data_IF_821251206681
#
_entry.id   IF_821251206681
#
_cell.length_a   1.000
_cell.length_b   1.000
_cell.length_c   1.000
_cell.angle_alpha   90.00
_cell.angle_beta   90.00
_cell.angle_gamma   90.00
#
_symmetry.space_group_name_H-M   'P 1'
#
loop_
_entity.id
_entity.type
_entity.pdbx_description
1 polymer ?
#
# COMPACT_ATOMS: atom_id res chain seq x y z
N UNK A 1 -5.23 6.48 -22.94
CA UNK A 1 -5.74 5.23 -22.07
C UNK A 1 -5.96 4.38 -22.62
N UNK A 2 -5.21 3.36 -22.53
CA UNK A 2 -5.27 2.21 -22.90
C UNK A 2 -6.54 1.73 -22.73
N UNK A 3 -7.25 0.41 -23.23
CA UNK A 3 -8.03 -0.39 -23.34
C UNK A 3 -8.09 -1.37 -22.02
N UNK A 4 -9.18 -1.07 -21.78
CA UNK A 4 -8.80 -1.86 -20.00
C UNK A 4 -9.34 -3.30 -20.33
N UNK A 5 -8.74 -4.30 -20.11
CA UNK A 5 -8.86 -5.41 -19.97
C UNK A 5 -10.38 -5.83 -20.14
N UNK A 6 -10.79 -7.94 -20.69
CA UNK A 6 -12.28 -7.85 -20.23
C UNK A 6 -11.86 -8.94 -19.30
N UNK A 7 -11.05 -8.93 -18.06
CA UNK A 7 -10.77 -9.83 -17.27
C UNK A 7 -10.79 -9.78 -15.85
N UNK A 8 -12.04 -9.97 -15.20
CA UNK A 8 -12.56 -9.69 -13.64
C UNK A 8 -11.69 -9.60 -12.56
N UNK A 9 -11.39 -8.98 -11.97
CA UNK A 9 -10.20 -8.97 -10.90
C UNK A 9 -10.76 -9.82 -9.86
N UNK A 10 -9.67 -10.97 -9.54
CA UNK A 10 -10.24 -11.60 -8.33
C UNK A 10 -8.80 -10.83 -6.65
N UNK A 11 -8.43 -11.62 -6.07
CA UNK A 11 -7.51 -11.47 -5.09
C UNK A 11 -6.21 -11.23 -5.17
N UNK A 12 -5.78 -12.80 -6.27
CA UNK A 12 -4.90 -13.20 -6.82
C UNK A 12 -4.50 -13.08 -8.35
N UNK A 13 -5.37 -12.58 -8.74
CA UNK A 13 -4.97 -12.54 -10.15
C UNK A 13 -6.05 -11.15 -10.18
N UNK A 14 -4.70 -10.05 -10.51
CA UNK A 14 -4.96 -8.84 -10.61
C UNK A 14 -3.97 -8.14 -11.74
N UNK A 15 -5.15 -7.43 -12.91
CA UNK A 15 -3.88 -6.10 -13.64
C UNK A 15 -3.81 -4.66 -12.99
N UNK A 16 -2.79 -5.42 -12.78
CA UNK A 16 -1.58 -4.22 -11.58
C UNK A 16 -1.72 -2.63 -12.46
N UNK A 17 -1.83 -3.13 -13.84
CA UNK A 17 -1.04 -1.49 -14.31
C UNK A 17 -2.29 -1.03 -14.14
N UNK A 18 -3.91 -1.85 -14.41
CA UNK A 18 -5.11 -1.17 -13.94
C UNK A 18 -5.49 -0.76 -13.20
N UNK A 19 -4.98 -1.14 -11.81
CA UNK A 19 -5.44 -0.93 -10.57
C UNK A 19 -4.24 0.62 -10.13
N UNK A 20 -3.22 0.61 -10.86
CA UNK A 20 -2.01 1.72 -10.59
C UNK A 20 -2.82 2.87 -11.21
N UNK A 21 -2.68 3.05 -12.74
CA UNK A 21 -4.00 3.73 -13.60
C UNK A 21 -5.24 4.01 -12.79
N UNK A 22 -5.71 3.43 -11.62
CA UNK A 22 -6.85 3.87 -11.29
C UNK A 22 -6.42 4.55 -9.99
N UNK A 23 -5.64 4.75 -9.42
CA UNK A 23 -5.19 5.17 -8.21
C UNK A 23 -4.33 6.48 -8.34
N UNK A 24 -3.71 6.58 -9.60
CA UNK A 24 -3.05 7.40 -9.91
C UNK A 24 -4.35 8.79 -10.75
N UNK A 25 -5.51 8.57 -10.84
CA UNK A 25 -6.80 8.93 -10.99
C UNK A 25 -7.48 10.21 -9.66
N UNK A 26 -6.99 9.33 -8.57
CA UNK A 26 -6.50 10.44 -7.34
C UNK A 26 -5.45 10.80 -6.62
N UNK A 27 -4.50 10.03 -6.76
CA UNK A 27 -3.39 10.61 -6.16
C UNK A 27 -2.47 10.76 -7.35
N UNK A 28 -2.17 11.53 -8.22
CA UNK A 28 -1.86 12.03 -9.48
C UNK A 28 -0.24 12.71 -8.75
N UNK A 29 -0.83 13.46 -7.73
CA UNK A 29 0.05 14.32 -7.11
C UNK A 29 1.68 13.78 -6.55
N UNK A 30 2.78 13.93 -7.00
CA UNK A 30 3.68 13.82 -5.69
C UNK A 30 3.74 13.52 -4.38
N UNK A 31 2.97 14.60 -3.82
CA UNK A 31 3.44 15.02 -2.52
C UNK A 31 2.12 14.29 -1.50
N UNK A 32 1.22 13.60 -2.39
CA UNK A 32 0.04 12.97 -2.06
C UNK A 32 0.46 11.31 -1.70
N UNK A 33 1.47 10.74 -2.67
CA UNK A 33 2.08 9.10 -2.69
C UNK A 33 3.26 9.46 -1.60
N UNK A 34 4.01 10.70 -1.45
CA UNK A 34 4.49 10.06 -0.53
C UNK A 34 4.49 10.64 1.26
N UNK A 35 3.39 10.76 1.44
CA UNK A 35 2.15 11.09 2.63
C UNK A 35 1.77 9.38 2.42
N UNK A 36 1.11 9.23 1.40
CA UNK A 36 0.59 7.81 1.77
C UNK A 36 2.00 6.56 1.98
N UNK A 37 2.63 7.08 1.55
CA UNK A 37 3.75 6.08 1.68
C UNK A 37 4.35 6.03 3.49
N UNK A 38 4.79 7.23 3.49
CA UNK A 38 4.68 7.07 5.10
C UNK A 38 3.57 6.39 5.90
N UNK A 39 2.21 7.00 5.60
CA UNK A 39 1.38 6.42 6.27
C UNK A 39 1.01 4.82 6.30
N UNK A 40 1.06 4.47 5.19
CA UNK A 40 1.87 3.20 5.14
C UNK A 40 2.25 2.40 5.71
N UNK A 41 3.50 2.94 5.73
CA UNK A 41 4.88 2.67 6.45
C UNK A 41 4.17 2.51 8.14
N UNK A 42 4.33 3.28 8.56
CA UNK A 42 3.43 3.94 10.42
C UNK A 42 2.14 2.81 10.51
N UNK A 43 1.58 2.72 9.17
CA UNK A 43 0.31 1.56 9.73
C UNK A 43 0.66 0.24 9.76
N UNK A 44 1.75 -0.39 8.80
CA UNK A 44 2.63 -1.35 8.97
C UNK A 44 3.25 -1.72 9.96
N UNK A 45 4.15 -0.61 10.64
CA UNK A 45 4.99 -1.16 11.50
C UNK A 45 4.33 -0.77 12.75
N UNK A 46 3.17 -0.13 12.62
CA UNK A 46 1.98 -0.59 14.46
C UNK A 46 1.37 -1.90 14.25
N UNK A 47 0.77 -2.59 13.01
CA UNK A 47 0.30 -3.55 12.80
C UNK A 47 1.32 -4.77 13.43
N UNK A 48 2.52 -5.05 12.55
CA UNK A 48 3.15 -5.62 13.04
C UNK A 48 4.04 -5.62 14.11
N UNK A 49 4.17 -4.15 14.80
CA UNK A 49 4.13 -4.05 16.18
C UNK A 49 3.59 -4.69 17.19
N UNK A 50 2.31 -4.52 17.16
CA UNK A 50 0.81 -5.35 17.81
C UNK A 50 0.86 -6.33 17.75
N UNK A 51 1.01 -7.13 16.57
CA UNK A 51 1.18 -8.75 16.33
C UNK A 51 2.60 -9.27 16.91
N UNK A 52 4.16 -8.77 16.74
CA UNK A 52 4.82 -9.17 17.57
C UNK A 52 4.83 -8.76 19.22
N UNK A 53 4.56 -7.46 19.56
CA UNK A 53 3.82 -7.73 21.30
C UNK A 53 3.35 -8.56 21.76
N UNK A 54 2.26 -9.18 21.16
CA UNK A 54 1.08 -10.52 21.64
C UNK A 54 1.94 -11.93 21.15
N UNK A 55 3.00 -11.77 20.39
CA UNK A 55 3.43 -13.14 19.45
C UNK A 55 5.16 -12.37 19.31
N UNK A 56 6.05 -12.17 20.58
CA UNK A 56 7.67 -12.12 20.35
C UNK A 56 8.22 -13.04 20.17
N UNK A 57 7.79 -13.75 19.03
CA UNK A 57 8.64 -14.74 18.03
C UNK A 57 9.24 -14.11 16.53
N UNK A 58 10.73 -14.19 16.70
CA UNK A 58 11.24 -13.49 14.97
C UNK A 58 10.59 -14.51 13.84
N UNK A 59 9.95 -15.28 14.31
CA UNK A 59 9.28 -15.98 13.08
C UNK A 59 7.63 -15.31 12.31
N UNK A 60 7.70 -14.36 13.61
CA UNK A 60 5.91 -14.25 13.78
C UNK A 60 6.04 -12.87 12.35
N UNK A 61 7.36 -11.89 12.38
CA UNK A 61 7.59 -11.28 11.28
C UNK A 61 8.25 -11.34 9.98
N UNK A 62 8.60 -12.96 9.79
CA UNK A 62 9.10 -13.35 8.86
C UNK A 62 7.73 -14.32 8.18
N UNK A 63 7.29 -14.87 9.15
CA UNK A 63 5.56 -15.15 8.38
C UNK A 63 4.63 -14.33 7.75
N UNK A 64 4.20 -13.08 8.35
CA UNK A 64 3.54 -12.03 8.02
C UNK A 64 4.12 -11.50 6.68
N UNK A 65 5.82 -11.14 6.49
CA UNK A 65 6.03 -10.84 5.23
C UNK A 65 6.50 -11.49 4.38
N UNK A 66 6.51 -13.00 4.47
CA UNK A 66 7.02 -13.80 3.51
C UNK A 66 5.12 -14.25 3.02
N UNK A 67 4.43 -14.31 3.64
CA UNK A 67 2.82 -14.62 3.24
C UNK A 67 2.52 -13.13 2.35
N UNK A 68 2.41 -11.85 2.90
CA UNK A 68 2.31 -11.03 2.06
C UNK A 68 3.16 -11.05 0.63
N UNK A 69 4.20 -11.04 0.55
CA UNK A 69 4.84 -11.26 -0.60
C UNK A 69 4.79 -12.36 -1.67
N UNK A 70 4.56 -13.50 -0.93
CA UNK A 70 3.57 -14.41 -1.97
C UNK A 70 2.16 -14.41 -2.68
N UNK A 71 1.33 -13.66 -1.74
CA UNK A 71 0.07 -12.89 -2.54
C UNK A 71 0.45 -11.74 -3.44
N UNK A 72 1.56 -11.28 -3.55
CA UNK A 72 1.17 -10.44 -4.60
C UNK A 72 2.23 -10.31 -5.64
N UNK A 73 3.70 -11.44 -5.57
CA UNK A 73 4.49 -11.96 -6.34
C UNK A 73 3.80 -11.66 -8.19
N UNK A 74 3.16 -12.67 -8.36
CA UNK A 74 2.85 -13.07 -9.63
C UNK A 74 2.17 -11.77 -10.02
N UNK A 75 1.40 -10.61 -9.81
CA UNK A 75 0.84 -9.52 -9.86
C UNK A 75 1.68 -8.08 -10.16
N UNK A 76 3.41 -8.30 -9.81
CA UNK A 76 3.75 -7.24 -9.63
C UNK A 76 5.01 -6.91 -10.58
N UNK A 77 5.30 -5.83 -11.68
CA UNK A 77 6.80 -5.59 -12.21
C UNK A 77 7.68 -6.32 -11.06
N UNK A 78 9.04 -6.66 -11.47
CA UNK A 78 10.06 -7.20 -10.69
C UNK A 78 10.74 -6.07 -10.04
N UNK A 79 11.20 -5.02 -10.65
CA UNK A 79 11.58 -3.90 -9.79
C UNK A 79 10.65 -3.31 -8.60
N UNK A 80 9.39 -3.19 -8.63
CA UNK A 80 8.12 -3.05 -7.88
C UNK A 80 8.16 -3.99 -6.67
N UNK A 81 8.35 -5.22 -7.18
CA UNK A 81 8.44 -6.22 -6.17
C UNK A 81 9.83 -6.17 -5.56
N UNK A 82 11.19 -6.10 -5.89
CA UNK A 82 11.93 -5.90 -5.49
C UNK A 82 11.91 -4.58 -4.03
N UNK A 83 11.18 -3.58 -4.74
CA UNK A 83 11.13 -2.36 -3.62
C UNK A 83 9.79 -2.75 -2.74
N UNK A 84 8.99 -3.71 -3.10
CA UNK A 84 8.16 -4.54 -2.14
C UNK A 84 9.08 -4.89 -1.24
N UNK A 85 9.77 -5.70 -1.28
CA UNK A 85 10.81 -6.73 -0.04
C UNK A 85 11.46 -5.57 0.68
N UNK A 86 11.89 -4.38 -0.03
CA UNK A 86 12.77 -3.28 0.67
C UNK A 86 11.98 -2.74 1.87
N UNK A 87 10.57 -2.35 1.27
CA UNK A 87 9.55 -1.89 2.06
C UNK A 87 9.53 -2.78 3.62
N UNK A 88 8.89 -4.35 3.08
CA UNK A 88 8.44 -4.72 4.11
C UNK A 88 9.93 -5.14 5.35
N UNK A 89 10.95 -5.55 4.66
CA UNK A 89 12.33 -5.40 5.28
C UNK A 89 12.23 -4.47 6.36
N UNK A 90 12.87 -3.11 5.82
CA UNK A 90 12.83 -2.01 7.00
C UNK A 90 11.33 -1.82 8.13
N UNK A 91 10.09 -2.62 7.57
CA UNK A 91 8.95 -2.72 8.40
C UNK A 91 9.35 -3.35 9.38
N UNK A 92 9.85 -4.68 8.95
CA UNK A 92 9.74 -5.97 10.41
C UNK A 92 11.24 -5.83 11.03
N UNK A 93 12.63 -5.17 10.24
CA UNK A 93 13.78 -4.76 10.96
C UNK A 93 13.13 -3.86 12.14
N UNK A 94 12.25 -2.36 11.87
CA UNK A 94 12.31 -1.28 12.65
C UNK A 94 11.32 -2.21 13.64
N UNK A 95 10.40 -2.83 13.15
CA UNK A 95 9.59 -3.97 14.49
C UNK A 95 10.49 -4.71 15.31
N UNK A 96 11.66 -5.41 15.29
CA UNK A 96 12.38 -6.13 15.55
C UNK A 96 13.51 -5.35 16.28
N UNK A 97 13.83 -4.54 15.78
CA UNK A 97 15.04 -3.88 16.66
C UNK A 97 14.61 -2.37 17.70
N UNK A 98 13.42 -1.68 16.55
CA UNK A 98 12.86 -0.29 16.94
C UNK A 98 11.67 -0.90 18.01
N UNK A 99 11.23 -1.77 18.90
CA UNK A 99 9.99 -2.06 19.22
C UNK A 99 10.13 -1.17 20.55
N UNK A 100 8.83 -0.28 20.69
CA UNK A 100 8.45 0.88 21.58
C UNK A 100 7.90 0.15 23.20
N UNK A 101 8.66 0.52 23.96
CA UNK A 101 8.26 0.01 24.99
C UNK A 101 7.08 0.07 25.82
N UNK A 102 5.63 0.71 24.95
CA UNK A 102 4.53 1.08 25.34
C UNK A 102 3.70 0.30 24.63
N UNK A 103 2.83 -0.76 24.72
CA UNK A 103 2.11 -1.17 24.08
C UNK A 103 0.86 -0.23 22.88
N UNK A 104 0.49 1.04 24.08
CA UNK A 104 -0.52 1.86 23.36
C UNK A 104 0.15 2.77 22.30
N UNK A 105 1.76 2.68 22.36
CA UNK A 105 2.06 3.92 21.65
C UNK A 105 2.17 3.09 20.04
N UNK A 106 1.83 2.13 19.97
CA UNK A 106 1.24 1.36 18.40
C UNK A 106 0.08 1.56 17.76
N UNK A 107 -0.64 1.77 18.91
CA UNK A 107 -2.14 2.52 18.09
C UNK A 107 -2.28 3.78 18.04
N UNK A 108 -1.48 4.63 18.95
CA UNK A 108 -1.93 6.35 18.93
C UNK A 108 -0.91 5.98 17.44
N UNK A 109 0.09 5.33 16.99
CA UNK A 109 0.96 6.06 15.97
C UNK A 109 0.10 5.29 14.33
N UNK A 110 -1.13 4.05 14.80
CA UNK A 110 -2.00 3.48 13.34
C UNK A 110 -3.00 4.09 13.46
N UNK A 111 -3.49 5.00 14.67
CA UNK A 111 -4.69 5.84 14.37
C UNK A 111 -4.27 6.81 13.87
N UNK A 112 -3.19 7.59 13.87
CA UNK A 112 -2.57 8.83 13.47
C UNK A 112 -1.84 8.87 12.00
N UNK A 113 -1.37 7.59 11.40
CA UNK A 113 -1.10 7.02 9.99
C UNK A 113 -2.35 7.12 9.55
N UNK A 114 -3.66 6.65 10.18
CA UNK A 114 -4.89 6.24 10.01
C UNK A 114 -5.49 7.96 8.90
N UNK A 115 -5.30 8.75 10.01
CA UNK A 115 -5.88 10.09 9.37
C UNK A 115 -4.82 10.34 8.60
N UNK A 116 -3.52 10.73 8.69
CA UNK A 116 -2.66 11.24 8.05
C UNK A 116 -3.22 11.11 6.35
N UNK A 117 -3.32 9.95 5.40
CA UNK A 117 -4.16 10.05 3.71
C UNK A 117 -5.48 11.00 3.36
N UNK A 118 -6.13 10.67 5.08
CA UNK A 118 -7.25 11.69 5.20
C UNK A 118 -7.36 13.28 5.01
N UNK A 119 -6.22 13.50 5.72
CA UNK A 119 -5.79 15.08 5.52
C UNK A 119 -5.10 15.75 4.24
N UNK A 120 -4.25 14.70 3.89
CA UNK A 120 -3.58 14.68 2.67
C UNK A 120 -4.55 15.36 1.25
N UNK A 121 -5.56 14.11 1.48
CA UNK A 121 -6.75 14.67 0.23
C UNK A 121 -7.39 15.87 0.63
N UNK A 122 -7.48 16.21 1.49
CA UNK A 122 -7.84 17.95 1.79
C UNK A 122 -7.31 18.84 1.03
N UNK A 123 -5.28 18.93 1.03
CA UNK A 123 -4.78 19.49 0.29
C UNK A 123 -4.42 19.24 -0.96
N UNK A 124 -4.28 17.91 -1.35
CA UNK A 124 -4.05 17.42 -2.67
C UNK A 124 -5.70 17.32 -3.32
N UNK A 125 -5.94 17.80 -4.32
CA UNK A 125 -7.26 18.03 -4.66
C UNK A 125 -7.41 17.49 -6.60
N UNK A 126 -6.35 16.94 -6.60
CA UNK A 126 -6.43 17.08 -8.16
C UNK A 126 -6.71 15.41 -8.69
N UNK A 127 -8.01 15.35 -9.47
CA UNK A 127 -8.41 14.19 -9.46
C UNK A 127 -8.88 14.16 -11.42
N UNK A 128 -8.59 13.00 -11.88
CA UNK A 128 -8.80 12.78 -13.31
C UNK A 128 -10.19 11.80 -12.99
N UNK A 129 -11.14 11.98 -14.19
CA UNK A 129 -11.81 11.14 -14.21
C UNK A 129 -11.78 9.61 -14.33
N UNK A 130 -12.69 8.90 -13.18
CA UNK A 130 -12.95 7.76 -12.95
C UNK A 130 -13.95 6.98 -13.49
N UNK A 131 -14.56 7.67 -14.66
CA UNK A 131 -16.06 6.64 -14.88
C UNK A 131 -15.93 5.32 -15.66
N UNK A 132 -14.95 5.30 -16.09
CA UNK A 132 -14.60 3.79 -16.81
C UNK A 132 -13.88 3.09 -15.60
N UNK A 133 -13.15 3.36 -14.73
CA UNK A 133 -12.77 2.13 -13.78
C UNK A 133 -14.03 2.15 -12.60
N UNK A 134 -14.92 3.04 -12.35
CA UNK A 134 -15.91 2.87 -11.75
C UNK A 134 -16.91 1.97 -12.18
N UNK A 135 -17.11 1.65 -13.94
CA UNK A 135 -18.11 0.92 -14.63
C UNK A 135 -17.26 -0.30 -14.44
N UNK A 136 -16.44 -0.51 -14.86
CA UNK A 136 -15.84 -1.88 -14.37
C UNK A 136 -15.63 -2.36 -12.99
N UNK A 137 -15.22 -1.87 -12.38
CA UNK A 137 -14.83 -2.14 -10.79
C UNK A 137 -15.46 -0.86 -10.39
N UNK A 138 -17.04 -1.27 -9.77
CA UNK A 138 -17.69 -1.11 -8.83
C UNK A 138 -17.17 -1.00 -7.12
N UNK A 139 -17.58 0.13 -6.60
CA UNK A 139 -17.34 -0.24 -4.83
C UNK A 139 -17.87 -1.00 -4.48
N UNK A 140 -16.76 -2.03 -3.90
CA UNK A 140 -17.29 -3.39 -3.55
C UNK A 140 -16.72 -3.59 -2.23
N UNK A 141 -16.86 -4.74 -1.64
CA UNK A 141 -15.93 -5.35 0.01
C UNK A 141 -14.63 -5.53 -0.97
N UNK A 142 -14.61 -6.55 -1.87
CA UNK A 142 -13.37 -6.89 -2.89
C UNK A 142 -12.86 -6.27 -3.37
N UNK A 143 -12.95 -4.99 -4.16
CA UNK A 143 -12.35 -3.95 -4.63
C UNK A 143 -11.36 -3.46 -3.51
N UNK A 144 -12.22 -3.18 -2.03
CA UNK A 144 -11.62 -2.59 -1.01
C UNK A 144 -10.21 -3.17 -0.49
N UNK A 145 -10.70 -4.62 -0.21
CA UNK A 145 -9.09 -5.60 -0.22
C UNK A 145 -8.13 -5.61 -1.10
N UNK A 146 -8.28 -5.35 -2.09
CA UNK A 146 -7.54 -5.60 -3.62
C UNK A 146 -6.47 -4.37 -3.10
N UNK A 147 -7.66 -3.40 -3.10
CA UNK A 147 -6.66 -1.89 -2.75
C UNK A 147 -5.48 -2.29 -1.67
N UNK A 148 -6.17 -2.32 -0.79
CA UNK A 148 -5.42 -2.71 0.55
C UNK A 148 -4.01 -3.23 0.51
N UNK A 149 -4.33 -4.50 0.36
CA UNK A 149 -3.30 -5.39 -0.68
C UNK A 149 -2.13 -4.91 -1.51
N UNK A 150 -2.72 -4.55 -2.28
CA UNK A 150 -1.83 -3.04 -3.44
C UNK A 150 -1.49 -2.07 -3.06
N UNK A 151 -1.67 -1.52 -2.45
CA UNK A 151 -1.71 0.02 -1.92
C UNK A 151 0.26 -0.02 -1.58
N UNK A 152 0.42 -0.65 -0.97
CA UNK A 152 1.99 -0.57 -0.76
C UNK A 152 3.11 -0.82 -2.25
N UNK A 153 2.56 -1.67 -2.88
CA UNK A 153 3.55 -1.71 -4.62
C UNK A 153 2.83 -0.47 -5.34
N UNK A 154 1.75 -0.25 -5.57
CA UNK A 154 1.28 0.57 -6.25
C UNK A 154 2.40 2.51 -6.46
N UNK A 155 2.05 2.40 -4.83
CA UNK A 155 2.65 3.40 -4.59
C UNK A 155 3.90 3.41 -4.61
N UNK A 156 5.13 2.22 -4.70
CA UNK A 156 6.65 2.24 -4.82
C UNK A 156 6.50 2.29 -6.42
N UNK A 157 5.36 1.57 -7.41
CA UNK A 157 5.51 2.14 -8.75
C UNK A 157 5.19 2.64 -9.21
N UNK A 158 4.71 3.72 -8.38
CA UNK A 158 4.80 5.60 -8.95
C UNK A 158 6.28 5.87 -8.02
N UNK A 159 6.59 5.67 -7.35
CA UNK A 159 8.13 6.43 -6.90
C UNK A 159 9.32 6.05 -7.40
N UNK A 160 9.17 4.77 -8.24
CA UNK A 160 10.42 3.70 -8.55
C UNK A 160 9.71 3.91 -10.33
N UNK A 161 8.91 5.16 -11.18
CA UNK A 161 9.24 4.86 -12.57
C UNK A 161 8.09 6.39 -12.93
N UNK A 162 7.50 6.68 -11.80
CA UNK A 162 6.47 8.28 -12.22
C UNK A 162 7.67 9.25 -11.67
N UNK A 163 9.04 8.82 -11.26
CA UNK A 163 9.33 10.59 -10.74
C UNK A 163 9.96 11.77 -12.01
N UNK A 164 9.15 11.75 -13.17
CA UNK A 164 9.34 12.61 -13.65
C UNK A 164 8.08 13.47 -13.73
N UNK A 165 6.88 12.68 -13.61
CA UNK A 165 5.35 13.08 -13.28
C UNK A 165 5.31 14.32 -11.73
N UNK A 166 6.25 14.30 -10.75
CA UNK A 166 6.94 15.20 -9.78
C UNK A 166 6.48 16.86 -10.28
N UNK A 167 5.33 16.89 -10.30
CA UNK A 167 4.71 18.59 -10.35
C UNK A 167 4.45 18.93 -9.07
#
# INVERSE_FOLDING_TARGET
MDRLSDYPMSLLDVEFEELYQRHLCRHSQFGINVIHLIALFGTWYSAYGIIYWLIPSPWTMVVLGVSFLVMVVSNLPVLVFATTIIFVTGVCTLVYYGSLPWYWSYFVIFLLSYKIPQWSHKIYKIENDMTKFNQKYPPSTLLFFILLLYEVPIILNYLVFRYQDWK
#
